data_IF_637127673591
#
_entry.id   IF_637127673591
#
_cell.length_a   1.000
_cell.length_b   1.000
_cell.length_c   1.000
_cell.angle_alpha   90.00
_cell.angle_beta   90.00
_cell.angle_gamma   90.00
#
_symmetry.space_group_name_H-M   'P 1'
#
loop_
_entity.id
_entity.type
_entity.pdbx_description
1 polymer ?
#
# COMPACT_ATOMS: atom_id res chain seq x y z
N UNK A 1 -57.70 -113.32 43.14
CA UNK A 1 -57.96 -112.19 43.25
C UNK A 1 -56.39 -111.71 43.96
N UNK A 2 -55.66 -112.05 45.11
CA UNK A 2 -54.56 -111.32 45.14
C UNK A 2 -53.56 -111.37 44.45
N UNK A 3 -53.11 -111.97 43.44
CA UNK A 3 -51.62 -112.24 42.63
C UNK A 3 -51.77 -110.91 41.85
N UNK A 4 -52.92 -110.60 41.49
CA UNK A 4 -53.57 -109.82 40.32
C UNK A 4 -53.47 -108.07 40.68
N UNK A 5 -53.59 -107.86 42.13
CA UNK A 5 -53.19 -106.56 43.17
C UNK A 5 -51.58 -106.61 43.18
N UNK A 6 -51.15 -107.91 43.35
CA UNK A 6 -49.77 -107.45 43.99
C UNK A 6 -48.82 -107.59 42.55
N UNK A 7 -49.43 -107.50 41.14
CA UNK A 7 -48.75 -107.10 39.95
C UNK A 7 -49.08 -105.76 39.57
N UNK A 8 -50.08 -105.24 39.55
CA UNK A 8 -50.63 -103.84 39.47
C UNK A 8 -49.83 -103.29 40.28
N UNK A 9 -49.65 -103.65 41.55
CA UNK A 9 -48.92 -102.55 42.88
C UNK A 9 -47.44 -102.45 42.38
N UNK A 10 -46.65 -103.83 42.02
CA UNK A 10 -45.41 -104.21 41.21
C UNK A 10 -44.98 -103.24 40.47
N UNK A 11 -45.99 -103.00 39.07
CA UNK A 11 -46.21 -102.30 38.18
C UNK A 11 -46.40 -100.57 38.49
N UNK A 12 -47.17 -100.27 39.50
CA UNK A 12 -47.55 -99.00 39.80
C UNK A 12 -45.84 -98.32 40.62
N UNK A 13 -45.33 -99.04 41.31
CA UNK A 13 -44.32 -99.05 42.29
C UNK A 13 -43.21 -98.87 41.11
N UNK A 14 -43.13 -99.22 39.50
CA UNK A 14 -41.86 -99.61 38.80
C UNK A 14 -42.41 -98.02 38.19
N UNK A 15 -43.16 -97.77 37.62
CA UNK A 15 -43.43 -96.67 36.89
C UNK A 15 -43.03 -95.01 37.97
N UNK A 16 -43.64 -95.54 39.31
CA UNK A 16 -43.47 -94.61 40.46
C UNK A 16 -42.12 -93.89 39.92
N UNK A 17 -41.22 -95.39 40.40
CA UNK A 17 -39.57 -95.11 40.38
C UNK A 17 -39.05 -94.66 39.35
N UNK A 18 -39.20 -94.84 38.26
CA UNK A 18 -38.61 -93.74 36.81
C UNK A 18 -39.70 -92.75 36.81
N UNK A 19 -40.57 -92.08 37.26
CA UNK A 19 -40.81 -90.97 37.32
C UNK A 19 -40.24 -89.95 38.40
N UNK A 20 -39.82 -90.41 39.42
CA UNK A 20 -38.78 -89.87 40.54
C UNK A 20 -36.92 -89.85 39.83
N UNK A 21 -37.16 -91.35 39.07
CA UNK A 21 -35.65 -91.15 38.51
C UNK A 21 -35.52 -90.24 37.00
N UNK A 22 -36.37 -89.73 36.68
CA UNK A 22 -36.88 -88.72 35.63
C UNK A 22 -36.69 -87.24 36.49
N UNK A 23 -37.23 -86.92 37.44
CA UNK A 23 -37.87 -85.68 37.80
C UNK A 23 -36.21 -85.24 38.58
N UNK A 24 -35.56 -86.20 39.58
CA UNK A 24 -33.98 -85.98 39.98
C UNK A 24 -33.03 -85.83 38.84
N UNK A 25 -33.07 -86.35 37.27
CA UNK A 25 -32.05 -85.73 36.62
C UNK A 25 -32.38 -84.55 35.89
N UNK A 26 -34.25 -84.48 35.80
CA UNK A 26 -34.29 -82.56 35.86
C UNK A 26 -33.78 -81.63 36.87
N UNK A 27 -34.09 -82.18 38.07
CA UNK A 27 -33.71 -81.53 39.09
C UNK A 27 -32.11 -80.88 38.66
N UNK A 28 -31.49 -81.86 38.83
CA UNK A 28 -29.84 -81.70 38.13
C UNK A 28 -29.54 -81.10 36.92
N UNK A 29 -29.99 -81.43 35.85
CA UNK A 29 -29.65 -79.92 35.04
C UNK A 29 -30.11 -79.26 35.27
N UNK A 30 -30.90 -78.69 36.33
CA UNK A 30 -31.71 -77.30 36.37
C UNK A 30 -30.45 -76.66 37.16
N UNK A 31 -30.16 -77.43 38.42
CA UNK A 31 -28.71 -77.42 39.04
C UNK A 31 -27.63 -76.73 38.41
N UNK A 32 -27.38 -77.54 37.69
CA UNK A 32 -26.26 -77.25 36.71
C UNK A 32 -26.69 -75.69 36.35
N UNK A 33 -27.31 -75.79 35.94
CA UNK A 33 -27.85 -74.43 34.65
C UNK A 33 -27.99 -73.19 35.45
N UNK A 34 -28.47 -73.34 36.78
CA UNK A 34 -28.55 -72.62 37.88
C UNK A 34 -27.05 -72.04 38.06
N UNK A 35 -26.43 -73.15 37.97
CA UNK A 35 -24.79 -72.36 38.50
C UNK A 35 -24.07 -71.55 37.58
N UNK A 36 -24.30 -72.19 36.32
CA UNK A 36 -23.87 -71.59 35.04
C UNK A 36 -24.09 -70.18 34.82
N UNK A 37 -25.36 -69.89 35.39
CA UNK A 37 -26.30 -68.42 35.21
C UNK A 37 -25.72 -67.99 36.54
N UNK A 38 -25.30 -68.19 37.82
CA UNK A 38 -24.92 -67.56 38.54
C UNK A 38 -23.61 -67.28 38.59
N UNK A 39 -22.72 -67.73 37.86
CA UNK A 39 -21.03 -67.60 37.02
C UNK A 39 -20.78 -66.82 36.15
N UNK A 40 -22.11 -66.71 35.41
CA UNK A 40 -22.37 -65.71 34.32
C UNK A 40 -22.89 -64.35 35.13
N UNK A 41 -23.97 -64.08 35.84
CA UNK A 41 -24.01 -62.81 36.71
C UNK A 41 -23.21 -62.52 37.33
N UNK A 42 -22.42 -63.14 38.36
CA UNK A 42 -20.87 -63.02 38.99
C UNK A 42 -19.87 -62.58 37.82
N UNK A 43 -19.48 -62.56 36.80
CA UNK A 43 -18.82 -62.06 35.69
C UNK A 43 -19.12 -60.96 35.12
N UNK A 44 -20.91 -60.64 34.89
CA UNK A 44 -21.38 -59.41 34.22
C UNK A 44 -20.75 -58.07 35.61
N UNK A 45 -20.93 -59.06 36.87
CA UNK A 45 -20.57 -57.76 37.62
C UNK A 45 -19.39 -56.83 37.51
N UNK A 46 -18.59 -58.24 37.52
CA UNK A 46 -17.01 -57.88 37.36
C UNK A 46 -16.92 -56.99 36.72
N UNK A 47 -17.02 -56.93 34.91
CA UNK A 47 -17.29 -56.52 34.38
C UNK A 47 -18.22 -55.01 34.30
N UNK A 48 -19.10 -54.96 35.30
CA UNK A 48 -19.43 -53.64 35.30
C UNK A 48 -18.70 -52.76 36.58
N UNK A 49 -18.20 -53.29 37.34
CA UNK A 49 -17.34 -52.90 37.93
C UNK A 49 -16.34 -52.16 37.30
N UNK A 50 -15.50 -52.78 36.49
CA UNK A 50 -14.51 -52.98 36.10
C UNK A 50 -14.45 -51.05 34.74
N UNK A 51 -15.85 -51.57 34.23
CA UNK A 51 -16.60 -50.51 33.18
C UNK A 51 -16.92 -48.85 34.46
N UNK A 52 -17.07 -49.16 35.43
CA UNK A 52 -17.83 -48.33 36.31
C UNK A 52 -16.21 -47.39 36.57
N UNK A 53 -15.54 -47.92 37.00
CA UNK A 53 -13.76 -47.34 37.19
C UNK A 53 -13.25 -46.94 36.09
N UNK A 54 -13.20 -47.34 34.88
CA UNK A 54 -13.08 -46.75 33.40
C UNK A 54 -13.57 -45.48 33.47
N UNK A 55 -15.17 -45.48 33.04
CA UNK A 55 -15.75 -44.24 33.18
C UNK A 55 -15.09 -43.20 33.98
N UNK A 56 -15.68 -43.33 35.14
CA UNK A 56 -14.96 -42.62 36.21
C UNK A 56 -13.38 -41.96 35.79
N UNK A 57 -12.48 -42.57 35.44
CA UNK A 57 -11.10 -42.20 35.25
C UNK A 57 -11.38 -41.54 33.75
N UNK A 58 -11.98 -41.46 33.09
CA UNK A 58 -12.40 -40.52 32.05
C UNK A 58 -12.60 -39.39 32.49
N UNK A 59 -14.12 -39.61 32.61
CA UNK A 59 -14.57 -37.98 33.46
C UNK A 59 -13.34 -37.21 34.26
N UNK A 60 -12.62 -38.21 35.08
CA UNK A 60 -11.86 -37.21 35.76
C UNK A 60 -10.66 -36.52 34.81
N UNK A 61 -9.99 -37.19 33.89
CA UNK A 61 -9.27 -37.04 32.87
C UNK A 61 -10.06 -36.03 32.16
N UNK A 62 -11.35 -36.15 31.68
CA UNK A 62 -11.65 -35.38 30.88
C UNK A 62 -11.93 -33.93 31.26
N UNK A 63 -11.82 -33.81 32.64
CA UNK A 63 -12.46 -32.10 33.33
C UNK A 63 -11.14 -32.02 34.04
N UNK A 64 -9.97 -32.40 34.06
CA UNK A 64 -8.63 -31.75 34.30
C UNK A 64 -8.39 -31.41 33.21
N UNK A 65 -8.78 -31.94 31.53
CA UNK A 65 -8.02 -31.40 30.65
C UNK A 65 -8.78 -30.20 30.25
N UNK A 66 -9.82 -30.40 30.32
CA UNK A 66 -10.36 -29.13 30.48
C UNK A 66 -10.32 -28.12 30.90
N UNK A 67 -10.10 -28.19 32.39
CA UNK A 67 -9.37 -27.52 33.26
C UNK A 67 -7.88 -26.91 32.82
N UNK A 68 -7.05 -27.67 32.54
CA UNK A 68 -6.10 -26.81 32.13
C UNK A 68 -6.24 -25.85 31.23
N UNK A 69 -7.10 -26.27 29.98
CA UNK A 69 -7.05 -25.42 28.49
C UNK A 69 -7.86 -24.34 28.89
N UNK A 70 -8.72 -24.14 29.63
CA UNK A 70 -9.51 -23.12 31.04
C UNK A 70 -8.57 -22.11 31.21
N UNK A 71 -7.67 -22.49 31.97
CA UNK A 71 -6.17 -21.81 32.23
C UNK A 71 -5.60 -21.05 31.69
N UNK A 72 -5.07 -21.64 30.63
CA UNK A 72 -4.14 -21.47 29.12
C UNK A 72 -5.27 -20.41 29.02
N UNK A 73 -6.75 -20.49 27.96
CA UNK A 73 -7.25 -19.82 27.60
C UNK A 73 -7.10 -18.21 28.48
N UNK A 74 -7.89 -18.50 29.96
CA UNK A 74 -7.68 -17.42 30.87
C UNK A 74 -6.38 -16.34 30.72
N UNK A 75 -4.79 -17.11 30.70
CA UNK A 75 -4.09 -16.49 31.10
C UNK A 75 -3.65 -15.60 29.70
N UNK A 76 -3.95 -16.26 28.28
CA UNK A 76 -4.16 -15.81 26.97
C UNK A 76 -4.79 -14.70 27.01
N UNK A 77 -6.04 -14.52 27.58
CA UNK A 77 -6.87 -13.15 27.38
C UNK A 77 -6.70 -12.34 28.28
N UNK A 78 -6.12 -12.66 29.69
CA UNK A 78 -5.36 -11.31 29.92
C UNK A 78 -3.98 -10.62 29.97
N UNK A 79 -3.17 -11.74 29.06
CA UNK A 79 -2.21 -10.55 28.19
C UNK A 79 -2.28 -10.19 26.58
N UNK A 80 -3.67 -10.68 26.08
CA UNK A 80 -4.36 -9.84 25.21
C UNK A 80 -4.86 -8.98 25.58
N UNK A 81 -5.43 -8.56 26.74
CA UNK A 81 -5.91 -7.61 27.63
C UNK A 81 -5.18 -6.29 28.07
N UNK A 82 -3.78 -6.76 28.54
CA UNK A 82 -2.79 -5.95 29.01
C UNK A 82 -2.19 -5.73 27.58
N UNK A 83 -2.03 -6.13 26.57
CA UNK A 83 -1.37 -5.49 25.00
C UNK A 83 -2.65 -4.64 24.86
N UNK A 84 -3.82 -4.95 24.35
CA UNK A 84 -5.02 -4.06 23.85
C UNK A 84 -4.62 -2.61 24.76
N UNK A 85 -4.63 -2.68 26.16
CA UNK A 85 -4.70 -1.44 27.01
C UNK A 85 -3.45 -0.98 27.11
N UNK A 86 -1.60 -0.74 26.47
CA UNK A 86 -0.98 -0.49 26.12
C UNK A 86 -1.10 -0.53 24.85
N UNK A 87 -1.79 -0.70 23.74
CA UNK A 87 -1.93 -0.11 22.24
C UNK A 87 -2.47 0.97 21.98
N UNK A 88 -3.70 1.05 23.01
CA UNK A 88 -4.63 1.76 23.71
C UNK A 88 -4.12 3.45 23.71
N UNK A 89 -3.32 3.30 24.84
CA UNK A 89 -2.02 4.36 25.46
C UNK A 89 -1.56 4.86 24.46
N UNK A 90 -0.72 4.12 23.70
CA UNK A 90 0.19 4.31 22.51
C UNK A 90 -0.84 5.26 21.51
N UNK A 91 -1.59 5.11 21.33
CA UNK A 91 -2.49 5.40 19.97
C UNK A 91 -3.29 6.93 20.51
N UNK A 92 -3.19 6.95 21.51
CA UNK A 92 -3.88 8.73 22.33
C UNK A 92 -2.63 9.40 22.11
N UNK A 93 -1.73 9.09 22.94
CA UNK A 93 -0.24 9.39 22.63
C UNK A 93 0.19 10.53 21.74
N UNK A 94 0.07 9.19 20.84
CA UNK A 94 0.21 9.57 18.81
C UNK A 94 -1.01 10.60 18.81
N UNK A 95 -2.00 10.47 18.76
CA UNK A 95 -3.28 11.27 18.42
C UNK A 95 -2.73 12.66 19.40
N UNK A 96 -2.22 13.02 20.30
CA UNK A 96 -2.29 14.02 21.37
C UNK A 96 -0.48 15.26 20.13
N UNK A 97 -0.02 13.76 19.91
CA UNK A 97 1.53 14.56 19.41
C UNK A 97 1.00 15.49 17.89
N UNK A 98 -0.10 14.57 17.48
CA UNK A 98 -0.29 14.75 16.03
C UNK A 98 -0.97 15.91 16.43
N UNK A 99 -2.15 16.43 16.88
CA UNK A 99 -2.81 17.43 17.26
C UNK A 99 -2.11 18.83 17.62
N UNK A 100 -0.69 18.10 18.37
CA UNK A 100 -0.04 19.38 18.76
C UNK A 100 1.07 19.99 17.61
N UNK A 101 1.93 19.22 16.69
CA UNK A 101 2.48 19.21 15.70
C UNK A 101 0.91 19.65 14.25
N UNK A 102 -0.07 19.71 14.14
CA UNK A 102 -1.10 20.14 13.55
C UNK A 102 -1.30 21.86 13.39
N UNK A 103 -1.13 21.71 14.94
CA UNK A 103 -1.26 24.03 15.46
C UNK A 103 0.06 24.44 15.02
N UNK A 104 0.87 23.70 15.74
CA UNK A 104 2.78 24.16 15.19
C UNK A 104 2.61 24.41 14.08
N UNK A 105 2.27 23.48 12.90
CA UNK A 105 2.41 23.91 11.52
C UNK A 105 1.22 25.08 11.10
N UNK A 106 0.85 25.15 11.55
CA UNK A 106 -0.42 26.26 11.22
C UNK A 106 0.01 27.35 12.16
N UNK A 107 0.33 27.41 12.70
CA UNK A 107 0.84 28.64 13.29
C UNK A 107 2.48 29.24 12.43
N UNK A 108 3.32 28.46 12.11
CA UNK A 108 4.56 28.53 11.63
C UNK A 108 3.75 29.38 10.45
N UNK A 109 2.76 28.62 9.37
CA UNK A 109 2.06 29.02 8.11
C UNK A 109 1.62 30.44 8.45
N UNK A 110 0.93 30.61 9.53
CA UNK A 110 0.56 32.24 9.99
C UNK A 110 1.93 32.98 9.98
N UNK A 111 2.70 32.65 10.35
CA UNK A 111 3.75 33.63 10.54
C UNK A 111 4.66 33.99 8.85
N UNK A 112 4.48 32.66 8.35
CA UNK A 112 4.97 32.82 7.03
C UNK A 112 4.04 33.78 5.92
N UNK A 113 3.34 33.71 6.08
CA UNK A 113 1.98 34.54 5.71
C UNK A 113 2.27 36.10 5.52
N UNK A 114 2.55 36.49 6.91
CA UNK A 114 2.77 37.88 7.60
C UNK A 114 3.91 38.44 7.08
N UNK A 115 5.03 37.15 7.35
CA UNK A 115 6.41 37.66 6.60
C UNK A 115 6.03 38.06 5.09
N UNK A 116 5.50 37.37 4.47
CA UNK A 116 5.62 37.33 3.01
C UNK A 116 4.46 38.52 2.80
N UNK A 117 3.28 38.50 3.62
CA UNK A 117 2.72 40.19 3.43
C UNK A 117 3.56 41.38 3.19
N UNK A 118 4.57 41.53 4.47
CA UNK A 118 5.34 42.49 5.25
C UNK A 118 6.08 42.37 3.85
N UNK A 119 6.96 41.13 2.94
CA UNK A 119 8.10 41.52 1.70
C UNK A 119 7.04 42.05 0.75
N UNK A 120 6.16 41.67 0.37
CA UNK A 120 5.32 42.40 -0.83
C UNK A 120 5.14 43.75 -0.80
N UNK A 121 4.62 44.26 0.35
CA UNK A 121 4.40 46.03 1.13
C UNK A 121 6.06 46.67 0.62
N UNK A 122 7.15 45.76 1.21
CA UNK A 122 8.22 46.35 0.86
C UNK A 122 8.61 46.35 -0.41
N UNK A 123 8.14 45.38 -1.14
CA UNK A 123 8.73 45.52 -2.73
C UNK A 123 7.73 46.65 -3.65
N UNK A 124 6.62 46.65 -3.28
CA UNK A 124 5.49 47.53 -4.15
C UNK A 124 5.81 49.16 -3.64
N UNK A 125 6.84 49.57 -2.60
CA UNK A 125 7.37 50.24 -2.23
C UNK A 125 8.62 50.87 -2.83
N UNK A 126 9.26 49.38 -3.44
CA UNK A 126 10.88 49.69 -3.96
C UNK A 126 10.09 49.18 -5.31
N UNK A 127 9.47 49.08 -5.54
CA UNK A 127 9.16 49.62 -7.23
C UNK A 127 8.34 50.55 -7.36
N UNK A 128 7.68 51.41 -6.51
CA UNK A 128 6.88 52.82 -6.87
C UNK A 128 8.47 53.59 -6.63
N UNK A 129 9.43 53.26 -6.18
CA UNK A 129 10.67 54.70 -5.56
C UNK A 129 11.59 54.33 -6.85
N UNK A 130 11.81 53.33 -7.29
CA UNK A 130 12.62 52.51 -8.72
C UNK A 130 11.55 53.54 -10.04
N UNK A 131 10.42 53.17 -10.00
CA UNK A 131 9.58 54.23 -11.45
C UNK A 131 9.92 55.44 -11.13
N UNK A 132 10.18 56.10 -9.91
CA UNK A 132 10.07 57.67 -9.80
C UNK A 132 11.25 58.06 -10.27
N UNK A 133 12.56 56.91 -10.03
CA UNK A 133 14.08 57.55 -10.62
C UNK A 133 14.46 57.45 -11.92
N UNK A 134 13.45 56.17 -12.28
CA UNK A 134 13.52 56.01 -14.34
C UNK A 134 12.89 57.21 -14.56
N UNK A 135 11.59 57.74 -14.32
CA UNK A 135 10.63 59.11 -15.20
C UNK A 135 11.75 59.99 -15.26
N UNK A 136 12.38 60.44 -13.93
CA UNK A 136 13.43 61.60 -13.85
C UNK A 136 14.45 61.72 -14.64
N UNK A 137 15.13 59.92 -14.70
CA UNK A 137 15.92 59.86 -15.72
C UNK A 137 15.88 60.14 -17.01
N UNK A 138 14.90 59.39 -17.51
CA UNK A 138 14.07 59.74 -18.91
C UNK A 138 13.99 61.39 -19.12
N UNK A 139 13.40 61.82 -17.98
CA UNK A 139 13.38 63.21 -18.75
C UNK A 139 14.72 64.26 -18.75
N UNK A 140 15.78 63.53 -18.28
CA UNK A 140 17.15 64.25 -17.94
C UNK A 140 17.64 63.69 -19.11
N UNK A 141 17.42 62.83 -19.64
CA UNK A 141 18.16 61.72 -20.94
C UNK A 141 17.29 62.68 -21.72
N UNK A 142 16.00 62.91 -22.52
CA UNK A 142 15.68 63.73 -22.96
C UNK A 142 15.83 65.45 -23.19
N UNK A 143 15.95 66.02 -22.46
CA UNK A 143 16.76 67.31 -22.12
C UNK A 143 17.91 67.68 -22.93
N UNK A 144 19.25 66.18 -21.99
CA UNK A 144 20.52 65.94 -22.66
C UNK A 144 20.38 65.72 -24.73
N UNK A 145 19.55 64.88 -24.71
CA UNK A 145 19.35 64.37 -25.93
C UNK A 145 18.71 65.99 -27.31
N UNK A 146 18.00 66.63 -26.49
CA UNK A 146 17.62 68.07 -27.03
C UNK A 146 18.93 68.97 -27.51
N UNK A 147 19.87 69.06 -26.20
CA UNK A 147 21.24 69.60 -26.21
C UNK A 147 22.15 69.14 -27.06
N UNK A 148 22.18 67.66 -26.99
CA UNK A 148 22.84 66.93 -28.57
C UNK A 148 22.47 67.40 -29.58
N UNK A 149 21.00 67.45 -29.88
CA UNK A 149 20.43 67.76 -31.36
C UNK A 149 21.01 69.30 -31.48
N UNK A 150 20.75 70.07 -30.58
CA UNK A 150 21.26 71.24 -30.81
C UNK A 150 22.39 71.43 -31.17
N UNK A 151 23.49 70.64 -30.52
CA UNK A 151 25.23 70.56 -31.24
C UNK A 151 25.21 70.06 -32.50
N UNK A 152 24.59 68.89 -32.20
CA UNK A 152 24.99 68.07 -34.12
C UNK A 152 24.05 69.27 -35.30
N UNK A 153 23.44 70.45 -34.66
CA UNK A 153 23.19 71.36 -35.84
C UNK A 153 24.21 72.37 -36.13
N UNK A 154 25.64 71.88 -35.65
CA UNK A 154 26.70 73.02 -35.53
C UNK A 154 27.52 72.28 -36.65
N UNK A 155 27.61 70.84 -36.70
CA UNK A 155 28.40 69.71 -37.48
C UNK A 155 27.73 69.38 -38.50
N UNK A 156 28.43 68.93 -39.52
CA UNK A 156 27.41 68.35 -40.94
C UNK A 156 27.73 66.69 -40.63
N UNK A 157 26.23 66.12 -40.38
CA UNK A 157 26.34 64.70 -40.60
C UNK A 157 25.89 63.88 -42.29
N UNK A 158 26.07 63.46 -42.71
CA UNK A 158 26.45 62.27 -43.76
C UNK A 158 25.45 61.28 -43.54
N UNK A 159 24.48 60.66 -44.73
CA UNK A 159 23.53 60.37 -44.47
C UNK A 159 23.42 58.57 -43.98
N UNK A 160 22.25 57.80 -43.34
CA UNK A 160 22.13 56.43 -43.14
C UNK A 160 21.32 55.88 -44.78
N UNK A 161 21.87 54.51 -44.63
CA UNK A 161 20.88 53.47 -45.93
C UNK A 161 20.90 52.85 -45.00
N UNK A 162 19.87 52.45 -44.67
CA UNK A 162 18.22 51.26 -44.01
C UNK A 162 17.97 50.42 -45.20
N UNK A 163 18.70 49.25 -45.46
CA UNK A 163 18.19 48.18 -46.05
C UNK A 163 17.15 47.49 -45.46
N UNK A 164 15.49 46.84 -45.56
CA UNK A 164 15.30 45.51 -45.16
C UNK A 164 15.73 44.61 -45.67
N UNK A 165 15.86 43.69 -45.12
CA UNK A 165 16.41 42.22 -45.50
C UNK A 165 14.80 41.57 -44.67
N UNK A 166 14.69 40.34 -46.02
CA UNK A 166 13.32 39.50 -45.86
C UNK A 166 13.30 38.46 -44.94
N UNK A 167 12.25 37.63 -44.28
CA UNK A 167 12.84 36.59 -43.67
C UNK A 167 13.56 35.54 -43.54
N UNK A 168 13.87 35.02 -42.84
CA UNK A 168 14.61 33.69 -43.44
C UNK A 168 13.88 31.93 -43.13
N UNK A 169 13.67 31.63 -44.20
CA UNK A 169 13.50 30.08 -44.11
C UNK A 169 13.84 29.45 -43.23
N UNK A 170 13.43 28.63 -42.14
CA UNK A 170 13.33 28.03 -40.87
C UNK A 170 14.40 27.46 -41.13
N UNK A 171 15.79 26.73 -40.52
CA UNK A 171 16.80 26.14 -40.35
C UNK A 171 16.48 24.73 -39.44
N UNK A 172 16.95 24.09 -40.00
CA UNK A 172 16.17 22.48 -39.17
C UNK A 172 17.40 22.64 -38.01
N UNK A 173 16.55 22.15 -36.72
CA UNK A 173 17.50 22.54 -35.37
C UNK A 173 17.94 20.83 -35.43
N UNK A 174 19.42 21.79 -34.83
CA UNK A 174 20.12 20.22 -34.00
C UNK A 174 19.87 20.21 -32.80
N UNK A 175 20.43 18.75 -32.67
CA UNK A 175 20.44 18.30 -31.10
C UNK A 175 21.75 19.06 -30.85
N UNK A 176 22.09 19.00 -29.74
CA UNK A 176 22.84 20.08 -29.16
C UNK A 176 23.76 19.10 -27.53
N UNK A 177 22.78 18.95 -27.14
CA UNK A 177 22.97 18.44 -25.59
C UNK A 177 21.90 17.57 -25.18
N UNK A 178 21.35 16.89 -23.85
CA UNK A 178 21.13 16.31 -23.48
C UNK A 178 21.25 16.00 -21.65
N UNK A 179 19.72 15.57 -21.06
CA UNK A 179 20.11 15.35 -19.23
C UNK A 179 18.62 14.46 -19.25
N UNK A 180 18.86 13.39 -18.78
CA UNK A 180 18.29 12.28 -18.20
C UNK A 180 17.74 12.08 -16.64
N UNK A 181 17.14 12.23 -16.25
CA UNK A 181 16.33 12.47 -14.42
C UNK A 181 15.67 10.91 -14.98
N UNK A 182 16.22 9.58 -14.66
CA UNK A 182 16.14 8.24 -13.60
C UNK A 182 15.44 7.83 -12.97
N UNK A 183 15.65 8.74 -11.70
CA UNK A 183 15.95 8.19 -10.49
C UNK A 183 14.27 8.73 -9.91
N UNK A 184 13.26 8.39 -10.47
CA UNK A 184 11.93 9.05 -10.02
C UNK A 184 11.14 7.43 -9.43
N UNK A 185 10.94 7.79 -8.61
CA UNK A 185 10.09 6.49 -7.03
C UNK A 185 8.39 5.73 -8.10
N UNK A 186 8.65 4.60 -7.79
CA UNK A 186 7.31 3.69 -8.36
C UNK A 186 5.57 5.00 -8.14
N UNK A 187 4.95 5.32 -9.00
CA UNK A 187 4.03 5.59 -8.88
C UNK A 187 3.78 6.89 -8.19
N UNK A 188 5.45 7.63 -8.19
CA UNK A 188 5.23 9.45 -8.30
C UNK A 188 5.98 10.20 -9.23
N UNK A 189 5.50 11.70 -8.80
CA UNK A 189 6.12 12.54 -10.12
C UNK A 189 6.78 13.92 -9.43
N UNK A 190 7.32 13.31 -7.88
CA UNK A 190 8.21 14.16 -7.18
C UNK A 190 9.55 14.36 -7.91
N UNK A 191 10.52 15.29 -8.27
CA UNK A 191 11.91 15.03 -8.76
C UNK A 191 12.26 14.91 -7.62
N UNK A 192 13.51 14.08 -8.03
CA UNK A 192 14.85 13.96 -6.25
C UNK A 192 15.56 15.37 -6.39
N UNK A 193 16.26 15.42 -5.29
CA UNK A 193 16.92 16.51 -4.88
C UNK A 193 18.61 16.27 -6.00
N UNK A 194 18.81 15.19 -6.33
CA UNK A 194 19.88 14.72 -6.70
C UNK A 194 19.74 15.42 -8.52
N UNK A 195 18.36 14.92 -8.99
CA UNK A 195 17.92 15.22 -10.25
C UNK A 195 17.70 16.68 -10.29
N UNK A 196 17.16 17.42 -9.41
CA UNK A 196 16.96 18.83 -9.63
C UNK A 196 18.43 19.25 -9.58
N UNK A 197 19.08 19.02 -8.69
CA UNK A 197 20.19 19.82 -8.96
C UNK A 197 21.17 19.27 -10.29
N UNK A 198 21.20 18.28 -10.54
CA UNK A 198 21.82 17.93 -12.10
C UNK A 198 21.01 18.68 -13.42
N UNK A 199 20.00 18.80 -13.34
CA UNK A 199 18.97 19.52 -14.06
C UNK A 199 19.62 21.02 -14.36
N UNK A 200 19.07 21.69 -12.95
CA UNK A 200 20.05 23.32 -12.56
C UNK A 200 21.21 23.04 -13.23
N UNK A 201 22.25 22.48 -12.76
CA UNK A 201 23.55 22.36 -13.28
C UNK A 201 24.01 22.44 -15.03
N UNK A 202 23.35 21.69 -15.76
CA UNK A 202 22.70 21.42 -17.10
C UNK A 202 22.12 22.61 -17.57
N UNK A 203 21.39 22.84 -17.15
CA UNK A 203 20.56 24.32 -17.52
C UNK A 203 21.06 25.63 -17.65
N UNK A 204 21.71 25.57 -16.86
CA UNK A 204 22.55 26.85 -16.28
C UNK A 204 23.77 27.14 -17.89
N UNK A 205 24.28 26.07 -18.73
CA UNK A 205 24.79 26.40 -20.20
C UNK A 205 23.72 27.10 -20.75
N UNK A 206 22.47 27.09 -20.61
CA UNK A 206 21.97 27.30 -21.86
C UNK A 206 20.77 28.96 -21.62
N UNK A 207 20.23 29.32 -22.34
CA UNK A 207 19.40 30.31 -22.46
C UNK A 207 17.89 29.94 -22.81
N UNK A 208 17.22 31.25 -23.24
CA UNK A 208 15.68 31.31 -23.39
C UNK A 208 16.00 31.06 -25.27
N UNK A 209 17.22 31.29 -25.86
CA UNK A 209 17.35 31.20 -27.23
C UNK A 209 17.13 29.94 -27.79
N UNK A 210 17.70 29.00 -27.03
CA UNK A 210 17.33 27.36 -27.30
C UNK A 210 16.11 26.68 -27.44
N UNK A 211 16.16 26.13 -27.74
CA UNK A 211 14.81 24.79 -28.06
C UNK A 211 14.68 23.28 -27.18
N UNK A 212 13.95 23.61 -25.90
CA UNK A 212 14.11 22.19 -24.60
C UNK A 212 12.73 21.79 -25.23
N UNK A 213 13.24 20.30 -25.74
CA UNK A 213 12.71 18.97 -25.61
C UNK A 213 12.65 18.35 -24.41
N UNK A 214 11.40 17.99 -23.67
CA UNK A 214 11.22 17.27 -22.57
C UNK A 214 10.09 15.95 -23.14
N UNK A 215 10.65 15.10 -22.79
CA UNK A 215 10.62 13.66 -23.58
C UNK A 215 10.06 13.07 -22.03
N UNK A 216 8.71 12.39 -21.78
CA UNK A 216 9.00 10.91 -20.35
C UNK A 216 10.04 10.14 -20.90
N UNK A 217 10.11 9.73 -19.47
CA UNK A 217 10.87 8.31 -19.29
C UNK A 217 10.18 7.30 -18.62
N UNK A 218 9.48 6.26 -19.31
CA UNK A 218 8.52 5.06 -18.73
C UNK A 218 9.68 3.82 -18.76
N UNK A 219 8.93 2.69 -17.75
CA UNK A 219 9.47 1.70 -17.47
C UNK A 219 8.45 0.63 -17.38
N UNK A 220 8.25 -0.26 -17.57
CA UNK A 220 7.54 -1.88 -17.97
C UNK A 220 7.10 -2.17 -16.36
N UNK A 221 7.55 -0.66 -15.55
CA UNK A 221 7.37 -1.57 -13.92
C UNK A 221 5.78 -1.53 -13.65
N UNK A 222 4.69 -2.23 -13.20
CA UNK A 222 3.79 -2.27 -13.09
C UNK A 222 3.04 -1.46 -11.51
N UNK A 223 2.18 -0.86 -11.05
CA UNK A 223 1.81 -0.17 -10.14
C UNK A 223 1.07 -1.30 -8.25
N UNK A 224 1.67 -1.07 -7.71
CA UNK A 224 1.67 -2.19 -6.51
C UNK A 224 -0.10 -2.21 -6.32
N UNK A 225 -1.10 -1.24 -6.77
CA UNK A 225 -2.08 -1.35 -6.19
C UNK A 225 -2.66 -2.21 -7.64
N UNK A 226 -2.26 -2.07 -9.10
CA UNK A 226 -2.50 -3.03 -9.82
C UNK A 226 -1.72 -4.53 -10.33
N UNK A 227 -0.69 -4.32 -9.60
CA UNK A 227 -0.44 -6.10 -9.23
C UNK A 227 -1.28 -6.89 -8.32
N UNK A 228 -1.82 -5.73 -6.68
CA UNK A 228 -2.46 -6.50 -6.10
C UNK A 228 -3.42 -7.22 -6.76
N UNK A 229 -4.13 -6.39 -7.26
CA UNK A 229 -5.79 -6.47 -8.10
C UNK A 229 -5.22 -7.72 -8.87
N UNK A 230 -4.34 -7.63 -10.04
CA UNK A 230 -3.63 -9.30 -10.41
C UNK A 230 -3.84 -10.19 -9.63
N UNK A 231 -2.84 -10.17 -8.44
CA UNK A 231 -2.92 -11.18 -7.78
C UNK A 231 -3.95 -11.75 -6.83
N UNK A 232 -4.91 -11.14 -6.41
CA UNK A 232 -6.48 -11.37 -5.85
C UNK A 232 -7.35 -12.41 -6.69
N UNK A 233 -7.18 -11.72 -8.20
CA UNK A 233 -8.05 -12.06 -8.94
C UNK A 233 -9.56 -11.99 -8.86
N UNK A 234 -9.92 -10.74 -8.80
CA UNK A 234 -11.01 -9.98 -8.92
C UNK A 234 -11.82 -9.84 -9.41
N UNK A 235 -11.78 -10.96 -10.34
CA UNK A 235 -12.84 -10.54 -11.42
C UNK A 235 -12.36 -9.58 -12.92
N UNK A 236 -11.21 -8.97 -12.58
CA UNK A 236 -11.02 -8.41 -13.92
C UNK A 236 -9.93 -8.99 -14.54
N UNK A 237 -9.65 -9.31 -15.63
CA UNK A 237 -8.71 -10.34 -16.85
C UNK A 237 -7.31 -9.39 -16.63
N UNK A 238 -6.57 -10.62 -16.84
CA UNK A 238 -5.01 -10.13 -16.61
C UNK A 238 -4.65 -9.20 -17.34
N UNK A 239 -5.25 -9.26 -19.07
CA UNK A 239 -4.96 -8.57 -20.13
C UNK A 239 -5.48 -7.27 -19.69
N UNK A 240 -6.43 -6.52 -19.26
CA UNK A 240 -6.97 -5.48 -18.85
C UNK A 240 -6.24 -4.90 -17.86
N UNK A 241 -6.13 -5.45 -16.88
CA UNK A 241 -5.22 -5.12 -15.51
C UNK A 241 -3.72 -4.53 -16.30
N UNK A 242 -3.39 -5.47 -17.34
CA UNK A 242 -2.08 -4.64 -18.05
C UNK A 242 -1.95 -3.57 -18.91
N UNK A 243 -3.26 -3.66 -19.91
CA UNK A 243 -3.56 -2.19 -20.41
C UNK A 243 -3.87 -1.32 -19.89
N UNK A 244 -4.43 -1.27 -18.37
CA UNK A 244 -4.64 -0.35 -17.61
C UNK A 244 -3.28 0.46 -16.90
N UNK A 245 -2.32 -0.56 -16.36
CA UNK A 245 -1.11 -0.39 -16.56
C UNK A 245 -0.20 0.39 -17.13
N UNK A 246 -0.34 -0.63 -18.66
CA UNK A 246 0.35 0.94 -19.61
C UNK A 246 -0.29 2.13 -19.65
N UNK A 247 -1.11 2.39 -19.69
CA UNK A 247 -2.11 3.63 -19.68
C UNK A 247 -1.75 4.94 -18.35
N UNK A 248 -1.60 4.27 -17.42
CA UNK A 248 -0.79 4.75 -16.29
C UNK A 248 0.34 4.90 -16.40
N UNK A 249 1.24 4.21 -16.71
CA UNK A 249 2.51 4.28 -17.09
C UNK A 249 2.45 5.83 -17.75
N UNK A 250 1.96 5.52 -18.83
CA UNK A 250 2.02 6.90 -20.48
C UNK A 250 1.85 8.14 -19.32
N UNK A 251 0.65 8.27 -18.27
CA UNK A 251 0.06 9.41 -17.71
C UNK A 251 0.90 9.99 -16.63
N UNK A 252 1.44 9.07 -16.12
CA UNK A 252 2.74 9.29 -15.23
C UNK A 252 3.75 10.44 -15.80
N UNK A 253 4.31 9.11 -17.16
CA UNK A 253 5.65 9.96 -17.56
C UNK A 253 5.05 11.02 -18.54
N UNK A 254 3.94 11.63 -18.66
CA UNK A 254 3.81 12.95 -19.22
C UNK A 254 3.74 13.77 -17.75
N UNK A 255 3.05 13.56 -16.75
CA UNK A 255 3.13 14.35 -15.49
C UNK A 255 4.73 14.64 -15.43
N UNK A 256 5.62 13.52 -15.11
CA UNK A 256 7.11 13.70 -14.93
C UNK A 256 7.54 14.81 -16.07
N UNK A 257 7.43 14.43 -17.16
CA UNK A 257 7.65 15.47 -18.06
C UNK A 257 7.19 16.47 -18.52
N UNK A 258 6.17 16.72 -17.61
CA UNK A 258 5.71 18.02 -17.14
C UNK A 258 6.21 18.89 -16.12
N UNK A 259 6.66 18.34 -15.24
CA UNK A 259 7.22 18.53 -13.97
C UNK A 259 9.19 18.94 -14.73
N UNK A 260 9.40 18.24 -15.61
CA UNK A 260 10.70 18.36 -15.90
C UNK A 260 10.65 20.16 -17.01
N UNK A 261 9.81 20.10 -17.65
CA UNK A 261 9.54 21.30 -18.25
C UNK A 261 9.53 22.56 -17.03
N UNK A 262 9.01 22.16 -16.02
CA UNK A 262 8.49 22.98 -15.12
C UNK A 262 10.08 23.32 -14.17
N UNK A 263 11.19 22.91 -14.57
CA UNK A 263 12.33 23.20 -14.01
C UNK A 263 12.86 23.86 -15.24
N UNK A 264 12.73 23.96 -16.33
CA UNK A 264 13.16 24.48 -17.61
C UNK A 264 12.98 26.09 -17.55
N UNK A 265 11.37 26.23 -17.40
CA UNK A 265 10.74 27.16 -17.08
C UNK A 265 11.38 27.95 -16.06
N UNK A 266 11.29 27.09 -14.60
CA UNK A 266 11.71 28.25 -13.34
C UNK A 266 13.25 28.60 -13.99
N UNK A 267 13.95 27.73 -14.38
CA UNK A 267 15.72 28.15 -14.38
C UNK A 267 16.14 29.02 -15.32
N UNK A 268 15.62 29.02 -16.50
CA UNK A 268 15.61 29.74 -17.80
C UNK A 268 14.88 30.75 -18.36
N UNK A 269 14.17 30.94 -17.73
CA UNK A 269 12.73 31.86 -17.34
C UNK A 269 11.89 31.32 -18.21
N UNK A 270 10.56 32.47 -18.31
CA UNK A 270 9.09 32.10 -19.03
C UNK A 270 9.37 32.26 -19.89
N UNK A 271 10.40 32.78 -21.00
CA UNK A 271 10.65 32.77 -22.52
C UNK A 271 11.05 31.74 -23.07
N UNK A 272 11.30 30.67 -22.34
CA UNK A 272 11.99 29.54 -22.49
C UNK A 272 10.79 28.86 -23.59
N UNK A 273 11.44 28.12 -25.15
CA UNK A 273 10.87 27.92 -25.89
C UNK A 273 11.20 26.12 -25.58
N UNK A 274 9.69 26.03 -24.85
CA UNK A 274 9.65 24.15 -24.36
C UNK A 274 8.29 23.30 -25.28
N UNK A 275 9.37 22.46 -25.98
CA UNK A 275 8.05 21.28 -26.20
C UNK A 275 8.13 20.02 -25.79
N UNK A 276 6.60 19.05 -25.62
CA UNK A 276 6.77 17.65 -25.14
C UNK A 276 6.69 16.70 -25.78
N UNK A 277 7.78 16.06 -25.56
CA UNK A 277 7.17 14.52 -26.57
C UNK A 277 6.35 13.91 -26.33
N UNK A 278 5.76 13.98 -27.93
CA UNK A 278 4.45 12.91 -28.44
C UNK A 278 4.95 11.37 -28.24
N UNK A 279 5.88 10.79 -27.90
CA UNK A 279 6.42 9.35 -27.85
C UNK A 279 6.99 9.63 -26.54
N UNK A 280 7.00 8.36 -25.30
CA UNK A 280 8.19 8.17 -24.92
C UNK A 280 9.06 7.29 -24.85
N UNK A 281 10.14 7.57 -24.36
CA UNK A 281 11.23 6.81 -24.28
C UNK A 281 11.19 5.80 -23.09
N UNK A 282 11.08 4.27 -23.51
CA UNK A 282 11.09 3.17 -22.96
C UNK A 282 11.93 2.31 -22.32
N UNK A 283 12.46 2.61 -21.42
CA UNK A 283 14.10 2.13 -19.87
C UNK A 283 13.29 1.15 -19.44
N UNK A 284 14.04 0.11 -19.09
CA UNK A 284 13.60 -0.98 -17.99
C UNK A 284 14.67 -0.06 -16.93
N UNK A 285 13.53 -0.03 -15.79
CA UNK A 285 13.91 -0.11 -14.22
C UNK A 285 14.37 1.64 -14.22
N UNK A 286 13.77 2.32 -15.45
CA UNK A 286 14.10 3.41 -15.54
C UNK A 286 12.59 4.71 -15.69
N UNK A 287 12.95 5.85 -14.73
CA UNK A 287 11.35 6.50 -14.65
C UNK A 287 12.25 7.71 -14.38
N UNK A 288 11.34 8.65 -15.44
CA UNK A 288 11.22 10.17 -15.03
C UNK A 288 11.24 11.13 -16.32
N UNK A 289 12.20 11.47 -16.86
CA UNK A 289 12.05 11.91 -17.71
C UNK A 289 13.48 12.73 -18.53
N UNK A 290 13.76 13.14 -19.89
CA UNK A 290 14.73 13.30 -20.46
C UNK A 290 14.72 14.72 -21.12
N UNK A 291 15.60 15.66 -20.91
CA UNK A 291 15.80 17.00 -21.63
C UNK A 291 16.28 16.81 -22.31
N UNK A 292 16.25 17.57 -23.81
CA UNK A 292 16.92 17.49 -24.79
C UNK A 292 17.12 18.97 -25.31
N UNK A 293 17.97 19.73 -25.26
CA UNK A 293 18.65 21.40 -26.16
C UNK A 293 19.11 21.02 -27.52
N UNK A 294 17.98 21.71 -28.53
CA UNK A 294 18.64 21.90 -29.97
C UNK A 294 18.78 23.80 -30.19
N UNK A 295 19.68 23.84 -31.22
CA UNK A 295 19.52 25.37 -31.39
C UNK A 295 19.48 25.46 -33.15
#
# INVERSE_FOLDING_TARGET
>A
QMRAKDIALAAAKREESLKISALEKEIKNKEVDLLASRDEVVRKEEALKSLHVKMKSADENATKSTNKQILELKDKLALMEKNRLSEEAKVIALKEEQKRKELEYLDQLKEAQNALKAKDATLAQGKESLEKKLLSSEQTIKTLTEKIKLLETATPKAAPVVAKAPAPKGKKLELIDSISCTDMGTGVNAISATCKNNVQAFLAKYDSSYFYEVAPIVDNGGFASLKLIKSKKVGVEDSEIDRITGLANIGLGKARAKAGGELVESYVGEGAKISYALSNVEQDKARGFLIKVYQ
#
